data_IF_791756607805
#
_entry.id   IF_791756607805
#
_cell.length_a   1.000
_cell.length_b   1.000
_cell.length_c   1.000
_cell.angle_alpha   90.00
_cell.angle_beta   90.00
_cell.angle_gamma   90.00
#
_symmetry.space_group_name_H-M   'P 1'
#
loop_
_entity.id
_entity.type
_entity.pdbx_description
1 polymer ?
#
# COMPACT_ATOMS: atom_id res chain seq x y z
N UNK A 1 -11.05 -9.14 15.57
CA UNK A 1 -11.07 -7.47 15.66
C UNK A 1 -9.97 -6.86 15.72
N UNK A 2 -9.82 -5.78 15.01
CA UNK A 2 -8.20 -5.11 15.53
C UNK A 2 -7.69 -4.36 16.69
N UNK A 3 -6.72 -4.23 16.83
CA UNK A 3 -6.23 -4.05 18.01
C UNK A 3 -6.30 -2.37 17.89
N UNK A 4 -5.73 -1.43 18.90
CA UNK A 4 -5.46 -0.17 18.85
C UNK A 4 -4.64 0.30 17.60
N UNK A 5 -4.76 1.23 16.95
CA UNK A 5 -3.97 1.29 15.54
C UNK A 5 -2.40 1.46 15.87
N UNK A 6 -2.19 2.35 16.70
CA UNK A 6 -1.04 2.28 17.17
C UNK A 6 0.26 0.89 17.92
N UNK A 7 -0.32 0.43 18.15
CA UNK A 7 -0.37 -1.25 18.56
C UNK A 7 -0.09 -1.70 16.74
N UNK A 8 -1.37 -2.13 16.22
CA UNK A 8 -1.39 -2.56 14.83
C UNK A 8 0.36 -1.62 14.23
N UNK A 9 0.28 -0.27 13.94
CA UNK A 9 1.56 0.27 13.46
C UNK A 9 2.97 -0.38 13.77
N UNK A 10 2.50 -0.44 15.52
CA UNK A 10 4.05 -1.23 15.99
C UNK A 10 4.73 -2.64 16.12
N UNK A 11 3.38 -3.67 15.48
CA UNK A 11 3.92 -4.91 15.39
C UNK A 11 3.82 -4.60 13.21
N UNK A 12 3.50 -4.24 12.48
CA UNK A 12 3.02 -3.95 11.44
C UNK A 12 5.21 -3.25 11.54
N UNK A 13 5.78 -2.52 11.45
CA UNK A 13 6.74 -2.05 11.76
C UNK A 13 8.31 -2.80 12.54
N UNK A 14 7.79 -3.82 13.05
CA UNK A 14 8.67 -4.79 13.90
C UNK A 14 8.50 -6.32 12.62
N UNK A 15 7.48 -6.64 12.10
CA UNK A 15 7.43 -7.57 11.48
C UNK A 15 7.80 -7.29 9.97
N UNK A 16 8.01 -6.08 9.54
CA UNK A 16 8.38 -6.05 8.15
C UNK A 16 10.01 -5.16 8.46
N UNK A 17 10.38 -5.19 9.42
CA UNK A 17 11.95 -5.14 9.98
C UNK A 17 12.12 -3.57 9.82
N UNK A 18 10.76 -2.72 9.54
CA UNK A 18 10.98 -1.33 8.81
C UNK A 18 11.77 -1.17 8.03
N UNK A 19 11.22 -2.14 6.99
CA UNK A 19 11.64 -1.73 5.63
C UNK A 19 10.91 -0.60 4.66
N UNK A 20 11.76 0.20 3.55
CA UNK A 20 11.74 1.07 3.26
C UNK A 20 10.41 0.96 2.32
N UNK A 21 9.65 -0.43 1.72
CA UNK A 21 9.14 -0.33 1.03
C UNK A 21 7.43 -0.34 1.59
N UNK A 22 7.20 0.15 2.84
CA UNK A 22 6.34 0.21 3.60
C UNK A 22 5.79 1.51 3.39
N UNK A 23 5.26 2.24 3.32
CA UNK A 23 5.25 3.70 3.58
C UNK A 23 3.77 3.89 4.46
N UNK A 24 4.31 4.75 5.60
CA UNK A 24 3.19 4.97 6.84
C UNK A 24 3.00 6.30 6.55
N UNK A 25 1.60 6.32 6.21
CA UNK A 25 1.17 8.04 6.03
C UNK A 25 0.28 8.55 7.07
N UNK A 26 0.62 9.77 7.82
CA UNK A 26 0.01 9.99 8.95
C UNK A 26 -1.29 11.32 8.50
N UNK A 27 -2.49 11.07 8.93
CA UNK A 27 -3.49 12.29 8.64
C UNK A 27 -4.19 12.50 9.78
N UNK A 28 -4.73 13.91 10.03
CA UNK A 28 -5.61 14.02 10.76
C UNK A 28 -6.76 14.52 10.14
N UNK A 29 -7.88 14.14 9.94
CA UNK A 29 -9.19 14.35 9.43
C UNK A 29 -10.45 14.28 10.60
N UNK A 30 -11.13 15.34 10.76
CA UNK A 30 -11.95 15.63 11.49
C UNK A 30 -11.86 15.70 13.05
N UNK A 31 -10.49 15.66 13.08
CA UNK A 31 -10.02 15.69 14.50
C UNK A 31 -9.64 14.12 15.10
N UNK A 32 -9.84 13.05 14.13
CA UNK A 32 -8.81 11.90 13.85
C UNK A 32 -8.26 11.79 13.74
N UNK A 33 -6.93 10.35 14.26
CA UNK A 33 -5.74 10.27 13.38
C UNK A 33 -6.27 8.92 12.64
N UNK A 34 -5.61 9.56 10.96
CA UNK A 34 -5.40 8.34 10.13
C UNK A 34 -3.87 8.06 9.79
N UNK A 35 -4.09 6.59 9.53
CA UNK A 35 -3.22 6.10 8.88
C UNK A 35 -3.51 5.37 7.54
N UNK A 36 -2.12 5.66 6.49
CA UNK A 36 -3.04 5.41 5.18
C UNK A 36 -1.12 4.77 5.09
N UNK A 37 -1.39 3.34 4.99
CA UNK A 37 -0.47 2.47 4.84
C UNK A 37 -0.27 1.50 3.33
N UNK A 38 0.95 1.60 2.31
CA UNK A 38 0.88 0.79 1.33
C UNK A 38 2.14 0.36 1.26
N UNK A 39 2.25 -0.62 0.18
CA UNK A 39 3.52 -1.19 -0.25
C UNK A 39 4.08 -0.61 -1.53
N UNK A 40 5.23 0.43 -1.68
CA UNK A 40 5.19 1.36 -2.92
C UNK A 40 5.55 0.64 -4.01
N UNK A 41 6.11 -0.30 -3.93
CA UNK A 41 6.72 -1.13 -4.69
C UNK A 41 5.70 -2.05 -5.75
N UNK A 42 4.26 -2.01 -5.13
CA UNK A 42 3.24 -2.39 -5.40
C UNK A 42 2.50 -1.71 -6.00
N UNK A 43 2.02 -0.60 -5.51
CA UNK A 43 1.29 0.56 -5.42
C UNK A 43 1.75 1.55 -6.30
N UNK A 44 0.49 2.04 -7.19
CA UNK A 44 0.32 3.57 -7.94
C UNK A 44 0.38 4.46 -7.15
N UNK A 45 1.42 5.26 -7.07
CA UNK A 45 1.20 6.77 -6.72
C UNK A 45 0.30 7.34 -6.87
N UNK A 46 -0.06 7.55 -8.48
CA UNK A 46 -1.12 8.62 -8.79
C UNK A 46 -2.67 7.85 -8.25
N UNK A 47 -2.91 6.53 -8.21
CA UNK A 47 -3.89 6.30 -8.03
C UNK A 47 -4.27 7.17 -5.84
N UNK A 48 -3.18 6.54 -5.32
CA UNK A 48 -2.96 6.96 -3.43
C UNK A 48 -3.16 8.33 -3.81
N UNK A 49 -2.74 9.06 -4.83
CA UNK A 49 -2.73 10.78 -4.42
C UNK A 49 -4.08 11.52 -5.60
N UNK A 50 -4.77 10.91 -5.98
CA UNK A 50 -5.92 11.21 -7.41
C UNK A 50 -7.20 10.79 -6.14
N UNK A 51 -7.24 9.78 -5.69
CA UNK A 51 -8.75 9.02 -4.96
C UNK A 51 -8.37 9.23 -3.34
N UNK A 52 -7.16 8.24 -2.80
CA UNK A 52 -7.39 8.38 -1.62
C UNK A 52 -7.04 10.25 -1.06
N UNK A 53 -5.93 10.47 -1.28
CA UNK A 53 -5.79 11.66 -0.61
C UNK A 53 -6.15 12.86 -0.66
N UNK A 54 -6.75 13.02 -2.01
CA UNK A 54 -7.91 14.21 -2.74
C UNK A 54 -8.71 14.11 -1.88
N UNK A 55 -9.64 12.95 -2.14
CA UNK A 55 -10.52 12.54 -1.02
C UNK A 55 -11.15 12.88 -0.29
N UNK A 56 -9.96 12.39 0.80
CA UNK A 56 -9.77 12.92 2.13
C UNK A 56 -9.37 14.41 2.70
N UNK A 57 -8.89 15.16 1.63
CA UNK A 57 -8.83 16.19 2.02
C UNK A 57 -10.09 17.38 1.60
N UNK A 58 -11.17 16.60 0.66
CA UNK A 58 -12.68 16.82 0.46
C UNK A 58 -13.48 16.81 1.72
N UNK A 59 -13.21 15.94 2.47
CA UNK A 59 -14.04 15.91 3.66
C UNK A 59 -13.47 17.08 4.77
N UNK A 60 -14.83 17.85 4.70
CA UNK A 60 -15.25 18.85 6.15
C UNK A 60 -16.18 17.96 7.07
N UNK A 61 -15.96 18.83 8.38
CA UNK A 61 -16.16 18.23 9.81
C UNK A 61 -18.22 18.42 9.65
N UNK A 62 -18.42 18.81 8.93
CA UNK A 62 -20.07 19.36 8.45
C UNK A 62 -20.61 17.84 7.57
N UNK A 63 -19.45 16.85 6.61
CA UNK A 63 -19.85 16.02 6.35
C UNK A 63 -19.78 14.65 7.32
N UNK A 64 -19.12 14.57 8.20
CA UNK A 64 -18.89 13.46 9.27
C UNK A 64 -20.22 13.37 10.24
N UNK A 65 -21.65 12.88 10.18
CA UNK A 65 -22.32 13.16 11.00
C UNK A 65 -22.55 11.62 11.72
N UNK A 66 -21.97 10.28 11.44
CA UNK A 66 -22.53 9.47 12.11
C UNK A 66 -21.05 8.66 12.52
N UNK A 67 -20.13 8.29 11.62
CA UNK A 67 -18.93 7.38 11.21
C UNK A 67 -18.18 7.59 10.95
N UNK A 68 -16.94 8.40 10.55
CA UNK A 68 -15.61 8.66 10.00
C UNK A 68 -15.74 7.26 9.03
N UNK A 69 -14.94 6.36 9.38
CA UNK A 69 -15.17 5.35 8.52
C UNK A 69 -16.15 4.97 7.58
N UNK A 70 -17.37 5.13 7.57
CA UNK A 70 -18.30 5.11 6.42
C UNK A 70 -18.40 6.27 5.65
N UNK A 71 -18.09 7.19 6.41
CA UNK A 71 -18.25 8.75 5.63
C UNK A 71 -16.69 8.62 4.61
N UNK A 72 -15.90 7.92 5.33
CA UNK A 72 -14.55 7.99 4.43
C UNK A 72 -14.85 6.66 3.05
N UNK A 73 -15.37 5.52 3.28
CA UNK A 73 -15.35 4.55 2.51
C UNK A 73 -16.55 5.07 0.96
N UNK A 74 -17.39 5.81 1.56
CA UNK A 74 -18.50 6.29 0.99
C UNK A 74 -18.14 7.63 -0.08
N UNK A 75 -17.05 8.10 0.55
CA UNK A 75 -16.41 9.54 -0.29
C UNK A 75 -15.02 9.08 -1.42
N UNK A 76 -14.81 7.97 -1.02
CA UNK A 76 -13.51 6.97 -1.77
C UNK A 76 -14.59 6.25 -2.91
N UNK A 77 -14.95 7.25 -3.73
CA UNK A 77 -15.90 6.84 -5.23
C UNK A 77 -14.20 6.30 -6.44
N UNK A 78 -14.68 5.75 -6.85
CA UNK A 78 -14.41 4.64 -8.00
C UNK A 78 -13.16 3.20 -7.31
N UNK A 79 -12.97 3.03 -6.34
CA UNK A 79 -12.44 1.85 -5.78
C UNK A 79 -13.33 1.17 -5.41
N UNK A 80 -12.71 -0.45 -5.94
CA UNK A 80 -13.50 -1.40 -4.99
C UNK A 80 -12.69 -1.20 -3.41
N UNK A 81 -13.59 -1.38 -2.31
CA UNK A 81 -13.26 -1.10 -1.16
C UNK A 81 -14.20 -2.33 0.15
N UNK A 82 -12.83 -2.65 0.56
CA UNK A 82 -13.61 -4.19 1.89
C UNK A 82 -12.75 -3.06 2.99
N UNK A 83 -13.66 -3.67 4.03
CA UNK A 83 -14.12 -3.73 5.48
C UNK A 83 -13.48 -4.75 6.03
N UNK A 84 -12.23 -4.97 6.69
CA UNK A 84 -11.41 -5.73 7.45
C UNK A 84 -11.33 -5.48 8.51
N UNK A 85 -11.17 -6.39 9.67
CA UNK A 85 -11.33 -6.52 10.89
C UNK A 85 -10.14 -7.49 11.92
N UNK A 86 -9.50 -7.98 10.62
CA UNK A 86 -8.29 -8.84 10.93
C UNK A 86 -7.21 -8.70 10.45
N UNK A 87 -5.90 -8.68 12.03
CA UNK A 87 -4.86 -8.21 11.24
C UNK A 87 -4.00 -8.83 10.35
N UNK A 88 -3.97 -10.44 10.19
CA UNK A 88 -4.00 -11.18 8.98
C UNK A 88 -4.28 -10.96 7.54
N UNK A 89 -5.58 -10.53 7.54
CA UNK A 89 -6.16 -10.31 6.88
C UNK A 89 -6.03 -8.84 6.03
N UNK A 90 -5.26 -7.86 6.90
CA UNK A 90 -4.32 -6.74 6.89
C UNK A 90 -3.04 -6.89 6.08
N UNK A 91 -2.51 -7.52 6.75
CA UNK A 91 -1.07 -7.93 6.04
C UNK A 91 -0.95 -8.68 4.67
N UNK A 92 -2.14 -9.61 4.39
CA UNK A 92 -2.61 -10.18 3.35
C UNK A 92 -2.99 -9.17 2.14
N UNK A 93 -3.74 -8.56 2.35
CA UNK A 93 -3.61 -7.27 1.24
C UNK A 93 -2.65 -6.18 1.15
N UNK A 94 -2.04 -6.08 2.57
CA UNK A 94 -0.78 -4.75 2.15
C UNK A 94 0.75 -5.42 1.34
N UNK A 95 0.85 -6.55 1.09
CA UNK A 95 1.78 -7.49 0.32
C UNK A 95 0.73 -7.94 -0.77
N UNK A 96 0.08 -7.41 -1.30
CA UNK A 96 -0.42 -7.62 -2.82
C UNK A 96 -0.93 -6.57 -3.11
N UNK A 97 -0.16 -5.23 -2.57
CA UNK A 97 -0.25 -4.08 -3.19
C UNK A 97 -1.73 -2.88 -3.42
N UNK A 98 -3.08 -3.38 -2.29
CA UNK A 98 -3.41 -2.71 -1.52
C UNK A 98 -3.10 -1.63 -0.74
N UNK A 99 -3.53 -0.26 -0.73
CA UNK A 99 -3.83 0.69 0.64
C UNK A 99 -4.79 0.08 1.49
N UNK A 100 -3.76 0.48 2.98
CA UNK A 100 -5.08 0.14 3.95
C UNK A 100 -5.22 1.49 4.66
N UNK A 101 -6.35 1.58 5.25
CA UNK A 101 -6.62 3.04 6.15
C UNK A 101 -7.02 2.78 7.23
N UNK A 102 -6.46 2.79 8.09
CA UNK A 102 -6.68 2.80 9.55
C UNK A 102 -7.40 4.17 10.19
N UNK A 103 -8.14 4.05 10.79
CA UNK A 103 -8.58 5.19 11.88
C UNK A 103 -8.67 4.67 13.19
N UNK A 104 -8.22 5.85 13.69
CA UNK A 104 -7.96 5.31 15.45
C UNK A 104 -8.95 5.73 16.26
N UNK A 105 -9.17 4.88 16.83
CA UNK A 105 -10.59 4.69 17.86
C UNK A 105 -11.23 3.34 17.14
N UNK A 106 -11.25 3.17 15.59
CA UNK A 106 -11.92 1.95 14.94
C UNK A 106 -11.70 0.69 15.18
N UNK A 107 -12.01 -0.37 15.01
CA UNK A 107 -11.91 -1.41 14.95
C UNK A 107 -11.62 -2.49 13.36
N UNK A 108 -12.08 -1.91 12.64
CA UNK A 108 -11.76 -2.13 11.36
C UNK A 108 -10.74 -1.24 10.56
N UNK A 109 -10.39 -1.98 9.64
CA UNK A 109 -9.75 -1.01 8.01
C UNK A 109 -10.54 -0.89 6.92
N UNK A 110 -10.30 0.48 5.93
CA UNK A 110 -10.56 -0.05 5.12
C UNK A 110 -9.22 -0.15 3.79
N UNK A 111 -9.68 -1.28 3.17
CA UNK A 111 -8.94 -1.67 2.01
C UNK A 111 -9.00 -1.20 0.99
N UNK A 112 -8.34 -0.75 -0.05
CA UNK A 112 -8.56 -0.05 -1.51
C UNK A 112 -7.45 -0.79 -2.28
N UNK A 113 -8.16 -1.06 -3.63
CA UNK A 113 -7.09 -1.90 -4.74
C UNK A 113 -6.69 -0.75 -5.32
N UNK A 114 -5.04 -0.72 -5.12
CA UNK A 114 -4.10 0.72 -5.55
C UNK A 114 -3.25 -0.45 -6.42
N UNK A 115 -3.57 -1.41 -6.43
CA UNK A 115 -2.39 -2.19 -7.17
C UNK A 115 -1.69 -1.13 -8.01
N UNK A 116 -0.19 -0.77 -7.91
CA UNK A 116 0.03 -0.24 -9.46
C UNK A 116 0.37 -1.50 -10.84
N UNK A 117 0.11 -0.98 -12.11
CA UNK A 117 0.42 -1.34 -13.14
C UNK A 117 1.78 -1.41 -13.45
N UNK A 118 2.53 -2.73 -13.41
CA UNK A 118 4.21 -2.74 -13.68
C UNK A 118 4.07 -2.78 -15.06
N UNK A 119 4.23 -0.96 -15.56
CA UNK A 119 4.13 -0.78 -16.97
C UNK A 119 4.36 -1.72 -18.07
N UNK A 120 4.10 -1.99 -18.96
CA UNK A 120 4.19 -2.54 -20.65
C UNK A 120 5.67 -2.06 -21.18
N UNK A 121 6.67 -1.42 -20.04
CA UNK A 121 7.73 -1.09 -20.90
C UNK A 121 9.14 -2.11 -20.81
N UNK A 122 8.52 -3.09 -19.97
CA UNK A 122 9.43 -4.60 -19.43
C UNK A 122 9.35 -5.00 -20.98
N UNK A 123 10.39 -5.25 -21.61
CA UNK A 123 10.69 -5.34 -23.29
C UNK A 123 11.10 -6.84 -23.07
N UNK A 124 11.10 -7.93 -23.75
CA UNK A 124 11.76 -9.28 -23.30
C UNK A 124 13.53 -8.64 -23.55
N UNK A 125 14.26 -9.45 -23.13
CA UNK A 125 15.90 -9.40 -23.19
C UNK A 125 16.29 -9.42 -24.68
N UNK A 126 17.15 -8.73 -24.98
CA UNK A 126 16.97 -8.82 -26.44
C UNK A 126 18.41 -9.97 -26.45
N UNK A 127 19.12 -10.18 -26.01
CA UNK A 127 20.30 -11.37 -25.79
C UNK A 127 20.03 -12.96 -25.14
N UNK A 128 18.77 -13.03 -24.25
CA UNK A 128 18.29 -13.79 -24.01
C UNK A 128 17.27 -14.16 -23.35
N UNK A 129 16.44 -14.50 -24.55
CA UNK A 129 15.08 -15.37 -24.96
C UNK A 129 14.89 -16.59 -24.66
N UNK A 130 13.99 -16.80 -23.19
CA UNK A 130 13.77 -18.11 -23.07
C UNK A 130 12.81 -18.51 -24.09
N UNK A 131 12.70 -19.56 -24.26
CA UNK A 131 11.83 -20.57 -25.09
C UNK A 131 10.82 -20.52 -24.69
N UNK A 132 10.83 -20.59 -23.30
CA UNK A 132 9.64 -20.93 -22.56
C UNK A 132 10.01 -20.32 -20.75
N UNK A 133 8.87 -19.42 -20.32
CA UNK A 133 9.11 -18.62 -19.39
C UNK A 133 8.10 -17.17 -19.35
N UNK A 134 8.72 -16.77 -17.85
CA UNK A 134 8.72 -15.20 -18.33
C UNK A 134 9.32 -14.82 -19.21
N UNK A 135 9.02 -13.72 -19.72
CA UNK A 135 9.83 -12.69 -20.69
C UNK A 135 10.00 -11.26 -19.62
N UNK A 136 9.89 -11.27 -18.97
CA UNK A 136 10.32 -9.49 -17.94
C UNK A 136 11.57 -9.78 -17.42
N UNK A 137 12.06 -8.70 -18.17
CA UNK A 137 13.90 -8.40 -17.66
C UNK A 137 13.78 -7.45 -17.12
N UNK A 138 14.84 -7.24 -15.78
CA UNK A 138 15.16 -6.29 -14.81
C UNK A 138 15.16 -4.94 -15.88
N UNK A 139 14.75 -3.57 -15.59
CA UNK A 139 15.10 -2.47 -16.44
C UNK A 139 15.83 -1.56 -15.51
N UNK A 140 16.07 -0.22 -16.18
CA UNK A 140 17.20 0.69 -15.07
C UNK A 140 16.16 1.27 -13.75
N UNK A 141 14.95 1.23 -13.84
CA UNK A 141 14.04 1.47 -12.68
C UNK A 141 14.02 0.34 -11.64
N UNK A 142 14.92 0.66 -10.30
CA UNK A 142 15.08 -0.60 -9.81
C UNK A 142 13.59 -0.77 -8.47
N UNK A 143 12.98 0.03 -8.64
CA UNK A 143 11.68 0.12 -7.75
C UNK A 143 11.03 -1.02 -8.65
N UNK A 144 10.94 -0.80 -10.06
CA UNK A 144 10.13 -1.56 -10.95
C UNK A 144 10.81 -2.90 -10.54
N UNK A 145 11.74 -3.25 -10.99
CA UNK A 145 12.18 -4.53 -10.81
C UNK A 145 11.66 -5.08 -8.94
N UNK A 146 11.84 -4.23 -7.99
CA UNK A 146 11.52 -4.82 -6.83
C UNK A 146 10.14 -5.30 -6.66
N UNK A 147 9.36 -4.36 -7.73
CA UNK A 147 7.91 -4.93 -7.86
C UNK A 147 8.06 -6.05 -8.18
N UNK A 148 8.51 -6.40 -9.13
CA UNK A 148 8.55 -7.57 -10.18
C UNK A 148 8.67 -8.86 -9.45
N UNK A 149 9.88 -8.76 -8.60
CA UNK A 149 10.30 -9.68 -7.52
C UNK A 149 9.05 -10.12 -6.53
N UNK A 150 8.49 -9.16 -5.71
CA UNK A 150 8.02 -8.96 -4.65
C UNK A 150 6.19 -9.87 -5.75
N UNK A 151 6.11 -9.37 -7.04
CA UNK A 151 4.76 -9.91 -7.52
C UNK A 151 4.87 -11.10 -8.25
N UNK A 152 5.89 -11.65 -8.16
CA UNK A 152 6.34 -13.40 -8.39
C UNK A 152 6.41 -14.12 -6.86
N UNK A 153 7.38 -13.59 -6.28
CA UNK A 153 7.43 -14.14 -4.71
C UNK A 153 6.87 -13.67 -3.81
N UNK A 154 5.36 -13.81 -3.76
CA UNK A 154 4.01 -13.46 -2.78
C UNK A 154 4.00 -14.06 -1.55
N UNK A 155 5.29 -13.99 -0.71
CA UNK A 155 5.61 -14.40 0.25
C UNK A 155 5.42 -12.97 1.58
N UNK A 156 5.26 -12.98 2.47
CA UNK A 156 5.37 -11.51 3.69
C UNK A 156 6.87 -11.88 4.20
N UNK A 157 7.82 -12.73 3.89
CA UNK A 157 9.33 -12.93 4.53
C UNK A 157 10.25 -12.85 3.61
N UNK A 158 9.62 -11.98 1.92
CA UNK A 158 10.87 -11.50 1.17
C UNK A 158 10.99 -9.81 1.53
N UNK A 159 12.21 -9.86 2.48
CA UNK A 159 12.89 -8.16 3.10
C UNK A 159 13.41 -7.46 1.85
N UNK A 160 13.63 -6.62 1.35
CA UNK A 160 14.36 -5.90 0.07
C UNK A 160 14.86 -4.41 0.85
N UNK A 161 16.40 -4.37 1.31
CA UNK A 161 17.11 -3.54 1.82
C UNK A 161 17.86 -2.79 0.73
N UNK A 162 17.64 -1.07 1.01
CA UNK A 162 18.93 -0.24 0.18
C UNK A 162 19.74 -0.26 0.91
N UNK A 163 21.01 -0.46 0.65
CA UNK A 163 22.03 -0.07 0.71
C UNK A 163 22.83 1.49 -0.33
N UNK A 164 23.11 2.39 0.84
CA UNK A 164 23.69 3.56 -0.37
C UNK A 164 25.33 3.13 -0.64
N UNK A 165 25.91 2.93 -1.42
CA UNK A 165 27.60 2.61 -1.67
C UNK A 165 27.84 3.94 -2.02
N UNK A 166 28.95 4.67 -1.87
CA UNK A 166 29.82 5.33 -2.31
C UNK A 166 29.66 7.08 -1.65
N UNK A 167 30.71 7.95 -1.88
CA UNK A 167 30.78 9.36 -1.12
C UNK A 167 30.25 9.89 -2.47
N UNK A 168 29.50 10.85 -2.65
CA UNK A 168 29.35 12.32 -3.09
C UNK A 168 29.73 12.86 -2.22
#
# INVERSE_FOLDING_TARGET
MLEETDLIIKKLKKETNEISDIVYREKYICGKKIYIIYNEPLTSSDKISEFIIKSLNELSKDKVKENLLKTISNNITNFKYEIIDKYDTLCFYLHRGFTIILIDGEKEAIVLETKGSIKRSISPPENENAIRGAKDAFIEDYQTNIGLIKKRIKTNDLWIDNITCGKY
#
